data_IF_192435890155
#
_entry.id   IF_192435890155
#
_cell.length_a   1.000
_cell.length_b   1.000
_cell.length_c   1.000
_cell.angle_alpha   90.00
_cell.angle_beta   90.00
_cell.angle_gamma   90.00
#
_symmetry.space_group_name_H-M   'P 1'
#
loop_
_entity.id
_entity.type
_entity.pdbx_description
1 polymer ?
#
# COMPACT_ATOMS: atom_id res chain seq x y z
N UNK A 1 -27.44 7.18 3.87
CA UNK A 1 -26.97 6.07 2.17
C UNK A 1 -26.88 4.40 2.48
N UNK A 2 -27.55 3.81 2.13
CA UNK A 2 -27.45 2.31 2.33
C UNK A 2 -26.24 1.74 1.94
N UNK A 3 -25.28 1.30 2.27
CA UNK A 3 -24.26 1.26 1.37
C UNK A 3 -24.70 -0.27 0.48
N UNK A 4 -24.18 0.24 -0.31
CA UNK A 4 -24.26 -0.84 -1.66
C UNK A 4 -24.11 -2.56 -1.29
N UNK A 5 -24.87 -3.79 -1.56
CA UNK A 5 -24.13 -4.90 -1.40
C UNK A 5 -23.06 -5.00 -1.98
N UNK A 6 -22.36 -6.41 -1.71
CA UNK A 6 -21.25 -6.42 -2.34
C UNK A 6 -21.82 -7.06 -3.60
N UNK A 7 -20.94 -6.44 -5.06
CA UNK A 7 -21.13 -6.58 -6.32
C UNK A 7 -20.16 -7.00 -7.12
N UNK A 8 -18.95 -7.61 -6.12
CA UNK A 8 -17.98 -8.35 -7.09
C UNK A 8 -17.94 -9.33 -6.72
N UNK A 9 -18.16 -10.53 -7.91
CA UNK A 9 -18.42 -11.91 -7.46
C UNK A 9 -16.53 -12.48 -7.46
N UNK A 10 -15.19 -11.42 -8.21
CA UNK A 10 -14.23 -11.62 -7.78
C UNK A 10 -14.17 -11.79 -6.21
N UNK A 11 -14.41 -10.52 -5.70
CA UNK A 11 -13.98 -10.38 -4.16
C UNK A 11 -14.66 -11.36 -3.24
N UNK A 12 -15.97 -11.67 -3.81
CA UNK A 12 -16.92 -12.85 -3.07
C UNK A 12 -16.24 -14.09 -3.29
N UNK A 13 -15.61 -14.47 -4.31
CA UNK A 13 -14.70 -15.50 -4.71
C UNK A 13 -13.40 -15.59 -3.77
N UNK A 14 -12.62 -14.54 -3.50
CA UNK A 14 -11.67 -14.65 -3.04
C UNK A 14 -11.85 -14.42 -1.01
N UNK A 15 -13.20 -14.21 -1.03
CA UNK A 15 -13.46 -14.55 0.61
C UNK A 15 -13.93 -16.27 0.94
N UNK A 16 -14.48 -16.30 -0.33
CA UNK A 16 -14.72 -18.01 -0.08
C UNK A 16 -13.47 -18.56 -0.02
N UNK A 17 -12.53 -18.21 -0.75
CA UNK A 17 -11.41 -19.35 -0.74
C UNK A 17 -10.51 -18.96 0.69
N UNK A 18 -10.91 -18.02 1.51
CA UNK A 18 -10.23 -18.10 2.81
C UNK A 18 -11.07 -18.49 3.76
N UNK A 19 -12.06 -18.48 3.34
CA UNK A 19 -13.16 -19.29 4.58
C UNK A 19 -12.82 -20.61 4.28
N UNK A 20 -12.56 -21.20 2.84
CA UNK A 20 -12.09 -22.77 2.88
C UNK A 20 -10.60 -23.23 3.27
N UNK A 21 -10.05 -21.87 3.05
CA UNK A 21 -8.48 -22.11 3.87
C UNK A 21 -8.36 -22.09 5.28
N UNK A 22 -9.78 -21.22 5.84
CA UNK A 22 -9.82 -21.71 7.36
C UNK A 22 -10.10 -22.58 7.79
N UNK A 23 -11.27 -23.41 6.86
CA UNK A 23 -11.88 -24.69 7.18
C UNK A 23 -10.58 -25.59 7.43
N UNK A 24 -9.90 -25.96 6.55
CA UNK A 24 -8.91 -26.86 5.92
C UNK A 24 -8.08 -26.32 7.23
N UNK A 25 -7.58 -25.21 7.70
CA UNK A 25 -6.65 -25.33 8.90
C UNK A 25 -7.77 -26.39 10.45
N UNK A 26 -8.44 -25.48 10.16
CA UNK A 26 -9.38 -26.29 11.51
C UNK A 26 -9.44 -27.77 11.44
N UNK A 27 -9.64 -28.23 10.00
CA UNK A 27 -9.89 -29.74 9.62
C UNK A 27 -8.24 -30.37 10.06
N UNK A 28 -7.29 -29.83 9.54
CA UNK A 28 -6.17 -30.52 10.40
C UNK A 28 -5.58 -30.54 12.00
N UNK A 29 -6.51 -29.41 12.24
CA UNK A 29 -5.99 -28.80 13.96
C UNK A 29 -6.50 -30.28 14.70
N UNK A 30 -8.62 -30.90 14.23
CA UNK A 30 -8.92 -31.96 14.35
C UNK A 30 -8.24 -33.33 14.29
N UNK A 31 -7.92 -33.04 13.03
CA UNK A 31 -7.30 -34.87 12.46
C UNK A 31 -6.42 -35.35 13.53
N UNK A 32 -5.06 -34.05 13.75
CA UNK A 32 -3.92 -33.98 14.63
C UNK A 32 -4.56 -34.19 16.06
N UNK A 33 -5.67 -34.37 16.52
CA UNK A 33 -6.05 -34.38 18.09
C UNK A 33 -5.54 -33.47 19.00
N UNK A 34 -5.14 -31.78 18.20
CA UNK A 34 -4.49 -30.54 18.91
C UNK A 34 -5.42 -29.87 18.98
N UNK A 35 -6.75 -29.70 18.72
CA UNK A 35 -8.05 -28.75 18.43
C UNK A 35 -8.17 -27.62 19.93
N UNK A 36 -8.44 -28.53 21.06
CA UNK A 36 -8.46 -28.64 22.47
C UNK A 36 -7.22 -28.05 22.74
N UNK A 37 -6.00 -28.13 22.75
CA UNK A 37 -5.22 -26.96 22.67
C UNK A 37 -4.50 -25.94 21.96
N UNK A 38 -5.28 -25.82 21.20
CA UNK A 38 -4.64 -24.72 20.14
C UNK A 38 -5.33 -23.31 20.34
N UNK A 39 -5.12 -22.47 20.72
CA UNK A 39 -5.79 -21.37 20.44
C UNK A 39 -5.57 -20.35 19.50
N UNK A 40 -7.02 -19.87 18.62
CA UNK A 40 -6.76 -19.77 17.62
C UNK A 40 -7.58 -18.19 17.42
N UNK A 41 -6.56 -17.18 16.63
CA UNK A 41 -7.28 -15.77 16.51
C UNK A 41 -7.16 -15.79 15.00
N UNK A 42 -8.40 -14.76 14.91
CA UNK A 42 -8.30 -14.26 13.54
C UNK A 42 -9.57 -13.26 13.62
N UNK A 43 -8.65 -11.96 12.68
CA UNK A 43 -8.62 -11.15 12.93
C UNK A 43 -8.19 -10.13 11.27
N UNK A 44 -9.42 -9.46 10.62
CA UNK A 44 -8.82 -8.86 9.64
C UNK A 44 -7.79 -7.47 10.18
N UNK A 45 -6.61 -7.30 9.09
CA UNK A 45 -5.58 -6.06 9.17
C UNK A 45 -6.51 -5.07 9.39
N UNK A 46 -7.04 -4.50 8.15
CA UNK A 46 -7.90 -3.21 7.94
C UNK A 46 -9.38 -3.56 7.25
N UNK A 47 -10.37 -2.51 7.32
CA UNK A 47 -11.53 -2.35 7.02
C UNK A 47 -11.47 -2.47 4.87
N UNK A 48 -12.30 -2.80 4.37
CA UNK A 48 -12.22 -3.64 2.91
C UNK A 48 -11.94 -2.49 2.29
N UNK A 49 -11.45 -2.37 1.25
CA UNK A 49 -10.62 -1.35 0.09
C UNK A 49 -12.53 -0.70 -0.79
N UNK A 50 -13.03 0.57 -0.26
CA UNK A 50 -13.72 1.08 -1.02
C UNK A 50 -13.92 2.04 -2.43
N UNK A 51 -12.43 2.28 -2.42
CA UNK A 51 -11.90 3.10 -3.05
C UNK A 51 -11.11 3.37 -4.65
N UNK A 52 -11.45 1.46 -4.63
CA UNK A 52 -10.53 1.23 -6.12
C UNK A 52 -11.77 0.40 -6.31
N UNK A 53 -12.01 0.10 -7.83
CA UNK A 53 -13.11 -0.60 -8.55
C UNK A 53 -11.99 -1.93 -8.91
N UNK A 54 -12.85 -2.56 -8.89
CA UNK A 54 -12.31 -4.21 -9.54
C UNK A 54 -13.36 -4.43 -11.47
N UNK A 55 -12.59 -4.76 -12.47
CA UNK A 55 -12.90 -4.78 -13.67
C UNK A 55 -13.37 -6.64 -13.65
N UNK A 56 -14.50 -6.67 -13.62
CA UNK A 56 -15.84 -7.96 -13.53
C UNK A 56 -16.57 -7.84 -14.96
N UNK A 57 -16.50 -9.33 -15.27
CA UNK A 57 -16.91 -9.88 -16.83
C UNK A 57 -18.17 -9.93 -16.47
N UNK A 58 -19.31 -9.54 -16.99
CA UNK A 58 -20.74 -10.15 -17.71
C UNK A 58 -20.59 -11.28 -18.09
N UNK A 59 -21.43 -12.62 -17.80
CA UNK A 59 -21.79 -13.81 -18.77
C UNK A 59 -21.50 -13.58 -19.97
N UNK A 60 -22.18 -12.34 -20.47
CA UNK A 60 -22.32 -11.73 -22.02
C UNK A 60 -21.12 -11.75 -22.50
N UNK A 61 -20.04 -11.46 -21.53
CA UNK A 61 -18.17 -10.89 -22.07
C UNK A 61 -18.23 -9.50 -22.18
N UNK A 62 -18.93 -8.69 -21.41
CA UNK A 62 -19.50 -7.39 -21.59
C UNK A 62 -18.47 -6.83 -19.84
N UNK A 63 -17.39 -6.22 -20.06
CA UNK A 63 -16.65 -5.71 -19.24
C UNK A 63 -17.21 -4.46 -17.97
N UNK A 64 -17.17 -4.80 -16.85
CA UNK A 64 -18.16 -3.78 -16.29
C UNK A 64 -16.90 -3.06 -14.92
N UNK A 65 -17.10 -2.24 -14.04
CA UNK A 65 -15.91 -1.83 -12.84
C UNK A 65 -17.16 -1.82 -11.54
N UNK A 66 -17.07 -2.34 -11.04
CA UNK A 66 -17.73 -2.40 -9.79
C UNK A 66 -16.84 -1.81 -8.28
N UNK A 67 -17.45 -1.64 -7.43
CA UNK A 67 -16.62 -1.47 -6.16
C UNK A 67 -15.77 -2.74 -5.74
N UNK A 68 -14.97 -2.84 -5.09
CA UNK A 68 -14.23 -4.12 -4.78
C UNK A 68 -15.32 -4.47 -3.65
N UNK A 69 -15.23 -3.48 -2.60
CA UNK A 69 -16.18 -3.74 -1.60
C UNK A 69 -17.09 -2.97 -0.75
N UNK A 70 -17.66 -3.05 0.56
CA UNK A 70 -18.47 -2.45 1.09
C UNK A 70 -18.36 -3.16 2.30
N UNK A 71 -18.36 -1.42 3.18
CA UNK A 71 -17.93 -1.81 4.36
C UNK A 71 -19.69 -1.79 5.29
N UNK A 72 -20.47 -1.28 4.69
CA UNK A 72 -21.94 -0.67 4.97
C UNK A 72 -22.52 -1.79 6.38
N UNK A 73 -22.58 -0.99 7.42
CA UNK A 73 -22.87 0.39 7.54
C UNK A 73 -21.93 1.82 7.90
N UNK A 74 -20.50 0.74 8.22
CA UNK A 74 -19.55 1.49 8.62
C UNK A 74 -19.39 2.93 7.41
N UNK A 75 -18.14 3.85 7.97
CA UNK A 75 -18.09 4.83 7.37
C UNK A 75 -16.36 4.63 6.40
N UNK A 76 -16.33 4.80 5.25
CA UNK A 76 -14.98 4.63 4.81
C UNK A 76 -14.57 3.05 4.53
N UNK A 77 -13.31 2.76 4.35
CA UNK A 77 -12.57 1.72 4.16
C UNK A 77 -10.92 1.43 4.49
N UNK A 78 -10.54 0.95 3.64
CA UNK A 78 -8.65 1.01 3.79
C UNK A 78 -8.09 2.21 3.38
N UNK A 79 -7.13 2.53 4.31
CA UNK A 79 -6.41 3.60 4.32
C UNK A 79 -7.32 4.99 4.79
N UNK A 80 -8.96 4.90 5.26
CA UNK A 80 -9.13 5.64 5.95
C UNK A 80 -9.59 5.41 7.87
N UNK A 81 -9.44 6.64 8.43
CA UNK A 81 -9.44 7.02 10.26
C UNK A 81 -10.85 6.74 10.59
N UNK A 82 -12.00 6.60 9.36
CA UNK A 82 -13.25 6.09 9.94
C UNK A 82 -13.59 4.51 9.87
N UNK A 83 -14.88 4.40 10.54
CA UNK A 83 -15.10 3.24 11.38
C UNK A 83 -14.85 1.58 10.03
N UNK A 84 -15.62 2.39 9.17
CA UNK A 84 -14.91 1.35 7.51
C UNK A 84 -13.36 0.79 7.63
N UNK A 85 -12.26 1.65 7.87
CA UNK A 85 -10.89 1.53 7.58
C UNK A 85 -10.49 1.00 8.94
N UNK A 86 -10.81 1.18 9.66
CA UNK A 86 -10.43 0.91 11.47
C UNK A 86 -10.95 -0.64 11.97
N UNK A 87 -12.33 -0.40 11.95
CA UNK A 87 -13.43 -1.33 12.40
C UNK A 87 -13.30 -2.91 11.93
N UNK A 88 -12.77 -3.85 12.20
CA UNK A 88 -12.40 -5.23 11.59
C UNK A 88 -12.94 -6.59 12.82
N UNK A 89 -13.95 -7.25 11.71
CA UNK A 89 -14.04 -8.29 12.57
C UNK A 89 -12.56 -9.27 13.19
N UNK A 90 -13.27 -9.57 14.18
CA UNK A 90 -12.29 -10.21 15.19
C UNK A 90 -12.89 -11.45 15.63
N UNK A 91 -12.59 -12.99 15.50
CA UNK A 91 -12.51 -14.00 16.60
C UNK A 91 -11.63 -14.45 17.25
N UNK A 92 -11.82 -15.12 18.49
CA UNK A 92 -10.62 -15.48 19.60
C UNK A 92 -11.42 -17.00 19.62
N UNK A 93 -10.82 -18.04 19.88
CA UNK A 93 -11.54 -19.34 19.96
C UNK A 93 -9.82 -19.85 21.19
N UNK A 94 -9.89 -19.80 22.29
CA UNK A 94 -9.83 -20.35 23.29
C UNK A 94 -10.26 -21.48 24.15
N UNK A 95 -10.24 -22.90 24.39
CA UNK A 95 -10.47 -23.89 24.55
C UNK A 95 -10.67 -23.70 26.24
N UNK A 96 -11.29 -24.28 26.56
CA UNK A 96 -12.01 -24.15 27.90
C UNK A 96 -12.41 -22.48 28.69
N UNK A 97 -11.94 -21.81 27.82
CA UNK A 97 -12.09 -20.37 28.17
C UNK A 97 -13.56 -19.30 27.43
N UNK A 98 -13.17 -19.52 25.97
CA UNK A 98 -14.08 -18.54 25.54
C UNK A 98 -15.65 -19.92 24.98
N UNK A 99 -16.51 -18.80 25.11
CA UNK A 99 -18.02 -19.92 25.31
C UNK A 99 -18.54 -19.79 23.29
N UNK A 100 -18.77 -21.19 23.12
CA UNK A 100 -18.81 -20.98 21.54
C UNK A 100 -20.27 -20.17 21.10
N UNK A 101 -19.82 -19.31 19.93
CA UNK A 101 -21.52 -18.67 19.76
C UNK A 101 -21.24 -17.28 20.58
N UNK A 102 -20.60 -17.12 21.88
CA UNK A 102 -20.21 -15.74 22.43
C UNK A 102 -19.98 -14.45 21.51
N UNK A 103 -20.53 -13.82 22.20
CA UNK A 103 -20.58 -12.10 21.83
C UNK A 103 -19.73 -11.39 22.44
N UNK A 104 -18.68 -10.39 22.29
CA UNK A 104 -18.63 -9.60 23.44
C UNK A 104 -18.26 -8.01 22.90
N UNK A 105 -18.63 -6.75 23.37
CA UNK A 105 -18.64 -5.43 22.88
C UNK A 105 -17.26 -4.63 23.18
N UNK A 106 -16.80 -5.38 23.80
CA UNK A 106 -15.26 -4.84 24.42
C UNK A 106 -14.43 -4.42 23.07
N UNK A 107 -14.05 -3.01 22.77
CA UNK A 107 -13.25 -2.53 22.08
C UNK A 107 -11.68 -3.19 21.88
N UNK A 108 -11.32 -3.61 21.25
CA UNK A 108 -9.43 -3.97 21.28
C UNK A 108 -8.74 -3.40 19.92
N UNK A 109 -7.80 -3.53 20.09
CA UNK A 109 -6.44 -3.30 19.36
C UNK A 109 -5.82 -4.33 18.98
N UNK A 110 -5.07 -4.07 17.92
CA UNK A 110 -3.97 -5.28 17.65
C UNK A 110 -3.00 -5.10 18.13
N UNK A 111 -2.17 -4.04 19.12
CA UNK A 111 -1.38 -4.06 20.57
C UNK A 111 -1.72 -4.52 21.35
N UNK A 112 -3.08 -4.99 21.88
CA UNK A 112 -3.97 -5.91 22.99
C UNK A 112 -3.36 -6.84 23.24
N UNK A 113 -3.43 -7.40 21.47
CA UNK A 113 -3.43 -8.96 21.11
C UNK A 113 -1.45 -9.77 22.08
N UNK A 114 -0.71 -8.78 22.10
CA UNK A 114 0.47 -8.79 22.56
C UNK A 114 0.41 -9.59 24.40
N UNK A 115 -0.05 -8.53 25.31
CA UNK A 115 -0.61 -8.21 26.68
C UNK A 115 -0.89 -9.94 26.68
N UNK A 116 -2.50 -10.02 26.61
CA UNK A 116 -3.08 -11.15 26.21
C UNK A 116 -2.81 -12.39 26.12
N UNK A 117 -1.82 -12.45 24.64
CA UNK A 117 -1.38 -13.97 24.39
C UNK A 117 -0.12 -14.12 25.50
N UNK A 118 0.52 -13.19 26.08
CA UNK A 118 1.61 -13.33 27.27
C UNK A 118 0.36 -14.10 28.42
N UNK A 119 -0.46 -13.07 28.25
CA UNK A 119 -1.45 -13.83 29.65
C UNK A 119 -1.99 -15.28 29.40
N UNK A 120 -2.74 -15.60 28.30
CA UNK A 120 -2.85 -16.72 28.20
C UNK A 120 -1.82 -17.99 28.17
N UNK A 121 -0.40 -17.52 28.19
CA UNK A 121 1.01 -18.69 28.24
C UNK A 121 1.24 -18.63 29.99
N UNK A 122 0.27 -17.61 30.28
CA UNK A 122 1.31 -17.75 31.95
C UNK A 122 2.70 -17.19 31.99
N UNK A 123 2.75 -15.89 30.71
CA UNK A 123 4.16 -15.22 31.20
C UNK A 123 3.91 -14.09 31.49
N UNK A 124 5.17 -13.77 32.13
CA UNK A 124 4.59 -12.24 33.07
C UNK A 124 5.05 -11.16 31.79
N UNK A 125 4.71 -10.21 31.56
CA UNK A 125 5.15 -9.08 30.63
C UNK A 125 6.42 -8.46 31.04
N UNK A 126 7.41 -8.27 29.88
CA UNK A 126 8.77 -7.68 30.60
C UNK A 126 9.13 -6.11 31.03
N UNK A 127 9.49 -6.40 31.77
CA UNK A 127 9.28 -5.12 33.11
C UNK A 127 10.42 -4.12 32.35
N UNK A 128 11.19 -4.27 31.69
CA UNK A 128 12.18 -2.85 30.92
C UNK A 128 11.07 -2.89 29.52
N UNK A 129 10.01 -3.44 29.35
CA UNK A 129 9.58 -2.99 27.45
C UNK A 129 8.19 -2.43 27.99
N UNK A 130 7.73 -0.98 27.44
CA UNK A 130 6.53 -0.63 27.17
C UNK A 130 5.49 -0.88 26.75
N UNK A 131 4.61 -1.71 27.20
CA UNK A 131 3.48 -1.70 26.20
C UNK A 131 1.92 -1.31 26.45
N UNK A 132 1.91 -0.84 24.79
CA UNK A 132 0.91 -0.08 25.17
C UNK A 132 -0.70 -0.63 24.96
N UNK A 133 -0.46 -1.84 24.64
CA UNK A 133 -1.70 -2.99 24.76
C UNK A 133 -2.33 -3.18 26.15
N UNK A 134 -3.49 -3.18 25.85
CA UNK A 134 -4.31 -3.57 27.26
C UNK A 134 -4.32 -5.43 27.07
N UNK A 135 -4.26 -6.14 28.34
CA UNK A 135 -5.06 -7.82 28.49
C UNK A 135 -6.45 -7.77 28.52
N UNK A 136 -7.50 -8.18 27.31
CA UNK A 136 -8.42 -8.21 27.35
C UNK A 136 -8.72 -9.94 27.71
N UNK A 137 -8.36 -10.76 28.01
CA UNK A 137 -8.33 -11.92 28.61
C UNK A 137 -9.45 -12.00 29.46
N UNK A 138 -10.14 -10.91 30.24
CA UNK A 138 -11.86 -11.01 31.08
C UNK A 138 -12.83 -10.75 29.97
N UNK A 139 -12.06 -10.02 28.80
CA UNK A 139 -13.69 -9.71 27.92
C UNK A 139 -13.34 -11.40 27.09
N UNK A 140 -12.65 -12.02 26.97
CA UNK A 140 -12.96 -13.32 26.56
C UNK A 140 -13.30 -14.32 27.26
N UNK A 141 -13.66 -14.11 28.62
CA UNK A 141 -14.35 -15.11 30.08
C UNK A 141 -15.93 -14.52 29.97
N UNK A 142 -16.24 -13.31 29.23
CA UNK A 142 -17.39 -13.05 28.67
C UNK A 142 -17.47 -11.32 30.03
N UNK A 143 -16.76 -10.63 30.61
CA UNK A 143 -16.94 -10.13 30.97
C UNK A 143 -16.69 -8.50 30.10
N UNK A 144 -17.62 -7.31 30.92
CA UNK A 144 -17.20 -6.39 30.02
C UNK A 144 -15.95 -5.85 30.99
N UNK A 145 -15.49 -4.98 29.59
CA UNK A 145 -13.86 -4.78 30.23
C UNK A 145 -14.30 -2.95 29.85
N UNK A 146 -13.88 -2.22 30.95
CA UNK A 146 -13.47 -0.64 30.62
C UNK A 146 -12.36 -0.46 29.37
N UNK A 147 -12.32 0.30 28.81
CA UNK A 147 -11.15 0.44 27.49
C UNK A 147 -10.63 1.95 27.75
N UNK A 148 -9.20 2.00 28.26
CA UNK A 148 -8.18 3.40 28.02
C UNK A 148 -9.17 3.79 26.46
N UNK A 149 -8.17 4.52 26.38
CA UNK A 149 -8.66 5.96 25.32
C UNK A 149 -7.91 4.74 24.03
N UNK A 150 -8.29 4.99 23.04
CA UNK A 150 -7.50 4.20 22.30
C UNK A 150 -7.43 5.09 20.58
N UNK A 151 -6.32 5.49 19.99
CA UNK A 151 -5.68 6.35 19.16
C UNK A 151 -5.64 5.51 17.41
N UNK A 152 -6.04 5.88 16.73
CA UNK A 152 -5.35 5.82 15.49
C UNK A 152 -4.57 7.36 14.73
N UNK A 153 -3.79 7.14 14.14
CA UNK A 153 -2.47 7.89 13.64
C UNK A 153 -2.73 7.45 11.75
N UNK A 154 -3.35 8.37 11.66
CA UNK A 154 -2.98 8.17 10.07
C UNK A 154 -2.15 9.52 9.14
N UNK A 155 -0.19 9.42 8.94
CA UNK A 155 0.22 10.08 8.70
C UNK A 155 0.02 10.27 7.24
N UNK A 156 0.19 11.62 6.64
CA UNK A 156 0.37 11.81 5.33
C UNK A 156 1.38 11.52 4.99
N UNK A 157 1.75 11.15 3.51
CA UNK A 157 2.97 11.30 2.74
C UNK A 157 2.60 11.77 1.50
N UNK A 158 3.58 12.06 0.71
CA UNK A 158 3.09 13.03 -0.52
C UNK A 158 2.77 12.71 -1.81
N UNK A 159 2.52 11.33 -1.71
CA UNK A 159 1.27 10.75 -2.69
C UNK A 159 -0.10 10.31 -1.79
N UNK A 160 -0.32 10.81 -1.03
CA UNK A 160 -1.83 10.95 0.11
C UNK A 160 -2.81 11.26 -0.84
N UNK A 161 -3.61 11.17 -1.20
CA UNK A 161 -4.93 11.67 -1.58
C UNK A 161 -5.62 12.13 -1.57
N UNK A 162 -6.10 13.58 -1.48
CA UNK A 162 -6.94 14.88 -0.84
C UNK A 162 -7.97 13.77 -0.15
N UNK A 163 -8.69 12.62 -0.42
CA UNK A 163 -9.71 12.22 0.60
C UNK A 163 -9.43 10.99 1.54
N UNK A 164 -7.63 11.11 2.29
CA UNK A 164 -7.19 10.37 2.79
C UNK A 164 -6.41 11.59 3.51
N UNK A 165 -6.89 12.69 3.93
CA UNK A 165 -5.99 13.74 4.64
C UNK A 165 -5.48 13.27 6.38
N UNK A 166 -3.96 13.85 6.41
CA UNK A 166 -3.57 13.34 7.46
C UNK A 166 -4.66 13.64 9.01
N UNK A 167 -4.78 12.45 9.27
CA UNK A 167 -5.60 13.05 10.60
C UNK A 167 -5.04 11.85 11.74
N UNK A 168 -5.71 12.38 12.99
CA UNK A 168 -5.52 11.31 14.42
C UNK A 168 -7.03 11.45 14.84
N UNK A 169 -7.36 10.14 15.06
CA UNK A 169 -8.60 10.15 16.16
C UNK A 169 -8.17 9.30 17.36
N UNK A 170 -9.08 10.02 18.12
CA UNK A 170 -9.59 8.74 19.68
C UNK A 170 -10.56 8.94 19.60
N UNK A 171 -10.79 7.57 20.75
CA UNK A 171 -12.11 6.91 20.83
C UNK A 171 -12.14 6.53 22.25
N UNK A 172 -13.10 6.85 22.76
CA UNK A 172 -13.37 7.17 24.62
C UNK A 172 -14.30 6.67 25.16
N UNK A 173 -15.48 5.59 25.25
CA UNK A 173 -16.74 5.21 25.45
C UNK A 173 -17.03 5.17 24.15
N UNK A 174 -18.73 5.91 23.75
CA UNK A 174 -19.07 5.68 22.54
C UNK A 174 -18.46 7.04 21.68
N UNK A 175 -17.68 7.82 22.47
CA UNK A 175 -17.17 8.67 21.53
C UNK A 175 -16.22 8.67 20.89
N UNK A 176 -16.18 9.47 19.44
CA UNK A 176 -14.79 9.21 18.54
C UNK A 176 -14.51 10.55 18.10
N UNK A 177 -13.60 11.09 18.42
CA UNK A 177 -13.28 12.48 18.01
C UNK A 177 -12.05 11.86 16.87
N UNK A 178 -12.42 12.67 15.82
CA UNK A 178 -11.15 12.87 14.25
C UNK A 178 -10.94 14.43 14.16
N UNK A 179 -9.30 14.25 14.34
CA UNK A 179 -8.79 15.49 13.96
C UNK A 179 -7.82 15.39 13.13
N UNK A 180 -8.62 16.17 12.10
CA UNK A 180 -7.55 15.70 10.95
C UNK A 180 -6.53 17.92 10.76
N UNK A 181 -5.17 17.17 10.56
CA UNK A 181 -4.69 18.23 10.65
C UNK A 181 -4.39 19.14 9.47
N UNK A 182 -4.02 20.93 10.56
CA UNK A 182 -4.49 21.99 9.18
C UNK A 182 -5.00 21.80 8.36
N UNK A 183 -6.46 21.48 8.09
CA UNK A 183 -7.26 21.70 7.11
C UNK A 183 -8.48 22.58 7.31
N UNK A 184 -8.45 23.11 8.24
CA UNK A 184 -9.65 24.34 8.84
C UNK A 184 -9.06 25.69 8.43
N UNK A 185 -9.64 27.07 8.57
CA UNK A 185 -9.48 27.76 8.39
C UNK A 185 -7.59 28.46 9.16
N UNK A 186 -7.08 29.01 8.38
CA UNK A 186 -6.14 30.06 8.80
C UNK A 186 -4.99 28.57 8.89
N UNK A 187 -5.10 27.32 9.01
CA UNK A 187 -4.71 26.42 9.32
C UNK A 187 -5.10 26.12 10.56
N UNK A 188 -5.62 25.97 10.75
CA UNK A 188 -6.34 25.14 12.00
C UNK A 188 -6.90 23.91 12.10
N UNK A 189 -6.89 23.06 13.01
CA UNK A 189 -7.39 21.35 12.56
C UNK A 189 -8.87 21.49 12.43
N UNK A 190 -9.35 20.35 11.32
CA UNK A 190 -10.60 20.06 11.35
C UNK A 190 -11.14 19.12 12.35
N UNK A 191 -12.26 19.20 12.99
CA UNK A 191 -12.54 18.41 13.58
C UNK A 191 -13.66 17.89 13.63
N UNK A 192 -14.07 16.59 13.65
CA UNK A 192 -14.86 15.32 13.52
C UNK A 192 -15.58 14.70 14.81
N UNK A 193 -16.32 15.05 15.45
CA UNK A 193 -16.95 14.09 16.76
C UNK A 193 -17.95 13.33 16.48
N UNK A 194 -18.22 12.25 16.45
CA UNK A 194 -19.31 11.33 16.61
C UNK A 194 -19.49 10.64 17.56
N UNK A 195 -20.57 10.21 17.75
CA UNK A 195 -21.13 9.30 19.24
C UNK A 195 -21.63 7.59 18.05
N UNK A 196 -20.39 6.67 18.50
CA UNK A 196 -20.64 5.60 17.76
C UNK A 196 -21.83 4.74 18.05
N UNK A 197 -22.83 4.61 19.31
CA UNK A 197 -23.55 3.49 19.87
C UNK A 197 -24.66 4.67 18.71
N UNK A 198 -24.80 5.51 18.69
CA UNK A 198 -26.48 6.14 17.72
C UNK A 198 -25.96 6.30 16.51
N UNK A 199 -24.53 6.31 16.22
CA UNK A 199 -24.55 6.89 14.74
C UNK A 199 -23.36 6.13 14.26
N UNK A 200 -23.15 5.29 14.44
CA UNK A 200 -22.18 4.05 14.04
C UNK A 200 -21.56 4.16 12.53
N UNK A 201 -22.06 4.91 11.74
CA UNK A 201 -22.02 5.39 10.09
C UNK A 201 -21.20 6.59 10.20
N UNK A 202 -20.99 7.32 10.86
CA UNK A 202 -20.70 8.61 11.34
C UNK A 202 -20.41 9.20 10.12
N UNK A 203 -22.21 9.74 10.16
CA UNK A 203 -22.93 10.82 9.18
C UNK A 203 -22.89 11.96 10.11
N UNK A 204 -23.49 12.11 10.87
CA UNK A 204 -23.55 13.57 11.68
C UNK A 204 -22.49 13.46 12.51
N UNK A 205 -21.88 14.68 12.59
CA UNK A 205 -21.02 15.40 12.95
C UNK A 205 -21.64 16.63 13.95
N UNK A 206 -21.11 15.65 15.08
CA UNK A 206 -21.63 16.88 16.58
C UNK A 206 -20.31 18.14 16.98
N UNK A 207 -19.43 18.04 16.24
CA UNK A 207 -18.33 18.88 16.86
C UNK A 207 -18.69 20.19 17.34
N UNK A 208 -20.06 20.72 16.64
CA UNK A 208 -20.69 22.18 16.66
C UNK A 208 -20.83 21.96 17.99
N UNK A 209 -21.88 20.96 17.95
CA UNK A 209 -23.26 21.09 18.94
C UNK A 209 -22.35 20.63 20.60
N UNK A 210 -21.41 19.89 20.83
CA UNK A 210 -20.44 19.53 21.36
C UNK A 210 -19.02 20.04 21.85
N UNK A 211 -18.91 21.49 21.98
CA UNK A 211 -17.46 21.98 21.93
C UNK A 211 -16.36 21.37 22.73
N UNK A 212 -17.34 21.07 23.96
CA UNK A 212 -16.61 21.01 25.23
C UNK A 212 -16.10 19.45 25.39
N UNK A 213 -16.93 18.84 24.70
CA UNK A 213 -16.10 17.07 24.06
C UNK A 213 -15.06 17.37 23.19
N UNK A 214 -15.26 18.14 22.73
CA UNK A 214 -13.73 18.37 21.09
C UNK A 214 -12.81 18.36 21.79
N UNK A 215 -12.81 19.83 22.70
CA UNK A 215 -11.50 19.93 23.46
C UNK A 215 -11.22 18.86 24.70
N UNK A 216 -12.25 18.33 25.15
CA UNK A 216 -11.70 17.27 26.19
C UNK A 216 -11.28 15.96 25.56
N UNK A 217 -11.37 15.58 24.56
CA UNK A 217 -10.90 14.46 23.58
C UNK A 217 -9.45 14.76 22.77
N UNK A 218 -9.66 16.18 22.37
CA UNK A 218 -8.52 16.92 21.40
C UNK A 218 -7.46 16.73 22.79
N UNK A 219 -7.48 17.89 23.89
CA UNK A 219 -6.80 17.45 25.25
C UNK A 219 -6.02 16.24 25.06
N UNK A 220 -6.36 14.78 25.31
CA UNK A 220 -6.44 13.40 25.21
C UNK A 220 -5.56 13.32 23.76
N UNK A 221 -5.87 13.90 22.69
CA UNK A 221 -5.04 13.73 21.49
C UNK A 221 -3.30 14.29 21.97
N UNK A 222 -3.57 15.47 22.50
CA UNK A 222 -2.16 16.30 22.48
C UNK A 222 -1.34 15.60 23.09
N UNK A 223 -1.73 14.96 24.65
CA UNK A 223 -1.05 14.52 25.45
C UNK A 223 -0.38 12.91 24.67
N UNK A 224 -1.30 12.43 24.14
CA UNK A 224 -0.47 10.80 23.61
C UNK A 224 0.54 11.55 22.61
N UNK A 225 0.54 12.52 21.48
CA UNK A 225 1.26 13.11 20.68
C UNK A 225 2.59 13.39 21.33
N UNK A 226 2.96 14.06 22.41
CA UNK A 226 3.96 14.34 23.44
C UNK A 226 4.50 13.73 23.92
N UNK A 227 3.49 12.38 24.63
CA UNK A 227 4.19 11.27 25.56
C UNK A 227 5.13 9.82 24.07
N UNK A 228 4.48 9.68 23.11
CA UNK A 228 5.01 9.08 22.18
C UNK A 228 5.98 9.60 20.92
N UNK A 229 5.63 11.08 21.32
CA UNK A 229 7.13 11.88 20.14
C UNK A 229 6.56 11.61 18.68
N UNK A 230 5.26 11.60 18.13
CA UNK A 230 4.58 11.50 17.20
C UNK A 230 5.31 12.29 15.87
N UNK A 231 5.62 11.77 14.87
CA UNK A 231 6.11 13.24 13.87
C UNK A 231 4.92 13.76 13.66
N UNK A 232 4.49 14.96 13.63
CA UNK A 232 3.30 15.46 13.01
C UNK A 232 3.57 15.82 11.29
N UNK A 233 2.48 15.93 10.92
CA UNK A 233 2.49 16.26 8.83
C UNK A 233 3.15 17.71 9.40
N UNK A 234 3.63 18.78 8.55
CA UNK A 234 3.48 20.00 8.13
C UNK A 234 2.34 20.44 7.36
N UNK A 235 2.20 22.18 7.75
CA UNK A 235 1.66 22.62 7.06
C UNK A 235 1.25 22.47 5.48
N UNK A 236 0.43 22.45 4.95
CA UNK A 236 0.89 22.72 3.51
C UNK A 236 0.26 24.22 3.02
N UNK A 237 1.53 24.82 2.46
CA UNK A 237 1.28 26.16 1.93
C UNK A 237 0.51 26.16 0.65
N UNK A 238 0.11 25.43 0.07
CA UNK A 238 -0.96 25.57 -1.05
C UNK A 238 -2.64 24.94 -1.08
N UNK A 239 -2.53 24.82 0.87
CA UNK A 239 -3.98 24.11 1.09
C UNK A 239 -5.07 25.53 0.38
N UNK A 240 -5.96 24.63 -0.01
CA UNK A 240 -7.19 25.62 -0.68
C UNK A 240 -8.48 25.35 0.33
N UNK A 241 -8.77 25.48 1.37
CA UNK A 241 -10.07 25.33 2.07
C UNK A 241 -11.03 24.95 0.99
N UNK A 242 -11.51 25.83 -0.05
CA UNK A 242 -12.64 25.85 -0.73
C UNK A 242 -12.67 24.33 -1.88
N UNK A 243 -11.93 23.53 -1.83
CA UNK A 243 -11.82 22.44 -2.64
C UNK A 243 -11.64 21.28 -1.42
N UNK A 244 -11.64 21.60 -0.22
CA UNK A 244 -11.80 20.58 0.71
C UNK A 244 -13.48 20.48 1.38
N UNK A 245 -13.41 18.80 1.13
CA UNK A 245 -15.24 18.55 1.18
C UNK A 245 -15.11 17.01 2.32
N UNK A 246 -14.70 17.62 4.01
CA UNK A 246 -14.61 16.66 4.36
C UNK A 246 -15.90 15.88 4.65
N UNK A 247 -16.92 15.68 4.62
CA UNK A 247 -18.45 15.40 4.34
C UNK A 247 -18.42 14.39 2.98
N UNK A 248 -17.23 14.62 2.33
CA UNK A 248 -17.01 13.57 1.47
C UNK A 248 -16.61 12.26 1.76
N UNK A 249 -15.02 12.23 2.66
CA UNK A 249 -14.36 11.55 2.74
C UNK A 249 -14.79 10.03 3.94
N UNK A 250 -14.12 9.03 2.93
CA UNK A 250 -15.21 7.67 3.35
C UNK A 250 -16.30 7.96 2.93
N UNK A 251 -16.99 8.62 2.22
CA UNK A 251 -18.36 8.14 1.45
C UNK A 251 -17.78 7.09 0.08
N UNK A 252 -18.97 6.12 0.22
CA UNK A 252 -18.29 5.19 -1.09
C UNK A 252 -19.46 6.37 -1.99
N UNK A 253 -18.49 6.35 -3.02
CA UNK A 253 -19.21 7.06 -4.30
C UNK A 253 -20.11 5.72 -4.91
N UNK A 254 -21.76 5.98 -5.03
CA UNK A 254 -22.78 4.96 -5.48
C UNK A 254 -22.68 4.97 -7.07
N UNK A 255 -22.22 3.48 -7.41
CA UNK A 255 -21.71 3.44 -8.80
C UNK A 255 -20.29 4.24 -9.48
N UNK A 256 -19.31 4.14 -9.13
CA UNK A 256 -17.58 4.63 -9.31
C UNK A 256 -17.88 5.66 -10.47
N UNK A 257 -18.97 7.15 -10.23
CA UNK A 257 -17.99 8.23 -11.14
C UNK A 257 -17.15 8.38 -10.11
N UNK A 258 -16.02 8.10 -10.53
CA UNK A 258 -14.62 8.49 -10.34
C UNK A 258 -14.37 9.91 -10.19
N UNK A 259 -14.07 10.84 -9.88
CA UNK A 259 -13.76 12.17 -9.38
C UNK A 259 -12.58 12.22 -10.78
N UNK A 260 -12.90 12.86 -11.88
CA UNK A 260 -12.09 13.44 -13.13
C UNK A 260 -10.49 13.03 -12.49
N UNK A 261 -10.32 13.96 -11.83
CA UNK A 261 -8.82 13.46 -11.09
C UNK A 261 -8.11 12.02 -10.27
N UNK A 262 -9.58 11.41 -10.08
CA UNK A 262 -8.88 9.70 -9.51
C UNK A 262 -8.79 9.29 -11.33
N UNK A 263 -10.00 9.02 -12.01
CA UNK A 263 -10.36 8.89 -13.32
C UNK A 263 -8.48 8.85 -14.15
N UNK A 264 -7.85 10.59 -13.65
CA UNK A 264 -7.01 11.14 -14.48
C UNK A 264 -5.66 9.86 -13.30
N UNK A 265 -5.61 9.98 -12.26
CA UNK A 265 -4.68 8.94 -11.16
C UNK A 265 -4.86 8.09 -11.64
N UNK A 266 -6.02 6.72 -11.64
CA UNK A 266 -6.11 5.58 -11.44
C UNK A 266 -5.77 5.30 -13.65
N UNK A 267 -5.86 6.57 -14.66
CA UNK A 267 -4.90 6.50 -15.52
C UNK A 267 -3.68 6.50 -15.33
N UNK A 268 -3.02 7.03 -14.28
CA UNK A 268 -1.75 7.03 -14.02
C UNK A 268 -1.75 5.95 -12.90
N UNK A 269 -2.52 5.17 -12.61
CA UNK A 269 -1.91 4.41 -11.59
C UNK A 269 -2.46 2.71 -11.77
N UNK A 270 -3.60 3.25 -12.79
CA UNK A 270 -3.71 1.37 -14.27
C UNK A 270 -2.22 1.22 -14.66
N UNK A 271 -1.58 2.28 -14.63
CA UNK A 271 -0.01 2.04 -14.72
C UNK A 271 0.13 1.24 -13.10
N UNK A 272 0.27 0.08 -13.29
CA UNK A 272 0.71 -0.71 -11.98
C UNK A 272 1.40 -0.20 -11.18
N UNK A 273 1.97 -0.51 -9.76
CA UNK A 273 3.01 0.16 -9.34
C UNK A 273 4.18 0.16 -9.64
N UNK A 274 4.24 -0.54 -11.19
CA UNK A 274 5.26 -0.22 -11.81
C UNK A 274 4.40 0.56 -13.06
N UNK A 275 5.01 1.86 -13.36
CA UNK A 275 4.37 3.17 -14.50
C UNK A 275 5.66 2.07 -15.18
N UNK A 276 5.15 0.89 -15.85
CA UNK A 276 5.74 -0.20 -16.71
C UNK A 276 4.26 -0.09 -17.93
N UNK A 277 4.58 1.52 -18.37
CA UNK A 277 4.11 1.08 -19.72
C UNK A 277 4.11 0.02 -20.33
N UNK A 278 2.80 -0.77 -20.56
CA UNK A 278 3.00 -2.30 -21.21
C UNK A 278 4.31 -1.65 -22.06
N UNK A 279 4.70 -3.39 -22.72
CA UNK A 279 5.73 -2.91 -23.37
C UNK A 279 5.33 -2.81 -24.86
N UNK A 280 5.65 -1.59 -25.46
CA UNK A 280 5.28 -1.02 -26.60
C UNK A 280 5.87 -2.09 -27.54
N UNK A 281 4.95 -2.98 -28.14
CA UNK A 281 5.84 -3.86 -29.31
C UNK A 281 7.26 -3.90 -29.89
N UNK A 282 7.22 -2.40 -30.14
CA UNK A 282 8.02 -1.43 -30.59
C UNK A 282 9.86 -0.99 -30.01
N UNK A 283 9.16 -1.56 -28.44
CA UNK A 283 10.29 -1.52 -27.27
C UNK A 283 10.82 -2.81 -27.23
N UNK A 284 10.66 -3.66 -27.63
CA UNK A 284 11.21 -5.40 -27.89
C UNK A 284 11.18 -5.69 -26.09
N UNK A 285 10.38 -5.55 -25.33
CA UNK A 285 10.22 -5.71 -24.11
C UNK A 285 10.80 -4.82 -22.81
N UNK A 286 11.37 -3.79 -23.00
CA UNK A 286 12.17 -3.01 -22.69
C UNK A 286 10.90 -1.62 -22.10
N UNK A 287 10.97 -1.11 -20.50
CA UNK A 287 9.82 -0.19 -19.95
C UNK A 287 10.97 0.58 -19.72
N UNK A 288 10.39 1.95 -19.58
CA UNK A 288 10.85 3.11 -19.11
C UNK A 288 9.89 3.52 -17.68
N UNK A 289 11.09 3.78 -16.41
CA UNK A 289 10.72 4.47 -15.42
C UNK A 289 11.33 6.25 -15.47
N UNK A 290 10.19 7.01 -14.63
CA UNK A 290 10.64 8.30 -14.74
C UNK A 290 10.72 8.64 -15.58
N UNK A 291 11.30 8.33 -16.98
CA UNK A 291 11.23 8.55 -18.29
C UNK A 291 10.18 8.63 -19.26
N UNK A 292 9.84 9.17 -19.82
CA UNK A 292 9.64 8.93 -21.25
C UNK A 292 10.36 7.98 -22.21
N UNK A 293 10.06 6.99 -22.94
CA UNK A 293 10.50 6.30 -24.24
C UNK A 293 9.93 6.32 -25.19
N UNK A 294 10.31 6.02 -26.39
CA UNK A 294 9.42 5.66 -27.57
C UNK A 294 9.99 5.10 -29.17
N UNK A 295 10.00 4.58 -29.43
CA UNK A 295 11.06 3.71 -30.86
C UNK A 295 10.46 5.09 -31.95
N UNK A 296 11.42 5.74 -32.30
CA UNK A 296 11.10 6.50 -33.42
C UNK A 296 13.04 6.97 -34.36
N UNK A 297 11.97 6.78 -35.82
CA UNK A 297 13.67 6.63 -36.97
C UNK A 297 14.42 5.36 -36.60
N UNK A 298 14.45 4.47 -35.98
CA UNK A 298 15.39 3.21 -35.81
C UNK A 298 16.05 3.32 -34.33
N UNK A 299 15.62 4.35 -33.19
CA UNK A 299 16.20 4.15 -32.37
C UNK A 299 15.61 4.37 -30.73
N UNK A 300 15.75 3.83 -29.85
CA UNK A 300 14.81 4.33 -28.86
C UNK A 300 15.32 5.64 -28.18
N UNK A 301 14.03 6.56 -28.12
CA UNK A 301 14.49 7.85 -27.78
C UNK A 301 13.97 7.92 -26.21
N UNK A 302 14.76 7.97 -25.42
CA UNK A 302 14.28 8.03 -23.64
C UNK A 302 14.63 9.50 -23.26
N UNK A 303 13.59 10.09 -22.64
CA UNK A 303 13.53 11.19 -22.01
C UNK A 303 13.22 11.33 -20.11
N UNK A 304 13.99 12.36 -19.73
CA UNK A 304 14.15 11.70 -18.17
C UNK A 304 12.85 12.84 -17.85
N UNK A 305 12.56 12.43 -17.06
CA UNK A 305 11.28 13.49 -16.19
C UNK A 305 11.10 12.87 -15.07
N UNK A 306 11.98 12.89 -14.24
CA UNK A 306 12.72 12.38 -13.00
C UNK A 306 13.65 12.18 -12.02
N UNK A 307 14.23 12.43 -11.56
CA UNK A 307 15.31 11.68 -10.61
C UNK A 307 15.44 10.38 -10.78
N UNK A 308 16.36 9.66 -11.03
CA UNK A 308 16.99 8.29 -11.73
C UNK A 308 15.70 7.32 -12.45
N UNK A 309 15.76 8.55 -14.14
CA UNK A 309 15.47 8.00 -14.70
C UNK A 309 16.31 6.55 -15.60
N UNK A 310 15.57 5.81 -16.34
CA UNK A 310 15.74 4.59 -16.74
C UNK A 310 14.64 3.61 -17.69
N UNK A 311 15.92 2.85 -18.29
CA UNK A 311 15.21 1.75 -18.94
C UNK A 311 15.62 0.33 -18.46
N UNK A 312 14.19 -0.78 -18.32
CA UNK A 312 14.85 -1.80 -18.15
C UNK A 312 14.00 -3.02 -18.71
N UNK A 313 14.72 -4.28 -18.65
CA UNK A 313 13.73 -5.45 -19.06
C UNK A 313 14.02 -6.78 -18.03
N UNK A 314 13.24 -7.46 -17.82
CA UNK A 314 12.74 -8.74 -17.10
C UNK A 314 13.15 -9.94 -18.01
N UNK A 315 12.95 -9.26 -19.72
CA UNK A 315 13.41 -10.63 -20.19
C UNK A 315 14.61 -10.99 -20.37
N UNK A 316 15.40 -11.14 -19.90
CA UNK A 316 16.95 -11.41 -19.99
C UNK A 316 17.40 -12.73 -20.26
N UNK A 317 17.80 -13.36 -21.05
CA UNK A 317 17.77 -15.12 -21.20
C UNK A 317 19.71 -15.16 -20.65
N UNK A 318 20.16 -14.68 -20.67
CA UNK A 318 21.67 -14.46 -20.24
C UNK A 318 21.69 -15.31 -18.46
N UNK A 319 22.87 -16.67 -19.03
CA UNK A 319 23.05 -17.74 -17.95
C UNK A 319 24.36 -17.68 -17.68
N UNK A 320 24.94 -16.98 -16.17
CA UNK A 320 26.23 -17.07 -16.11
C UNK A 320 27.17 -16.06 -16.43
N UNK A 321 27.95 -16.05 -16.33
CA UNK A 321 29.25 -14.84 -16.70
C UNK A 321 28.73 -14.18 -17.85
N UNK A 322 28.72 -13.12 -18.63
CA UNK A 322 29.10 -12.31 -19.46
C UNK A 322 28.92 -11.06 -19.83
N UNK A 323 28.86 -10.08 -21.20
CA UNK A 323 29.14 -8.71 -21.60
C UNK A 323 27.78 -8.25 -21.97
N UNK A 324 27.65 -6.85 -21.22
CA UNK A 324 26.40 -5.87 -21.65
C UNK A 324 27.30 -4.97 -23.08
N UNK A 325 26.53 -4.63 -23.87
CA UNK A 325 27.27 -3.73 -25.00
C UNK A 325 25.84 -2.83 -25.20
N UNK A 326 25.80 -2.05 -25.28
CA UNK A 326 24.60 -0.74 -26.03
C UNK A 326 25.81 0.60 -26.28
N UNK A 327 24.71 0.43 -27.48
CA UNK A 327 25.07 2.28 -28.16
C UNK A 327 24.27 3.14 -28.57
N UNK A 328 24.53 4.08 -27.91
CA UNK A 328 23.77 5.21 -26.96
C UNK A 328 24.44 6.66 -27.96
N UNK A 329 23.70 7.75 -27.61
CA UNK A 329 24.32 8.98 -27.91
C UNK A 329 23.02 9.91 -27.19
N UNK A 330 23.94 11.15 -26.37
CA UNK A 330 23.21 11.70 -25.72
C UNK A 330 23.95 13.51 -26.14
N UNK A 331 22.45 14.35 -26.23
CA UNK A 331 22.73 15.68 -26.68
C UNK A 331 23.76 16.35 -25.90
N UNK A 332 23.90 16.01 -24.21
CA UNK A 332 24.99 16.81 -23.58
C UNK A 332 25.86 15.36 -22.44
N UNK A 333 26.92 15.90 -22.37
CA UNK A 333 27.53 15.45 -21.63
C UNK A 333 26.60 14.66 -20.15
N UNK A 334 27.23 13.51 -19.72
CA UNK A 334 26.30 13.34 -18.74
C UNK A 334 26.70 11.78 -17.63
N UNK A 335 26.36 11.08 -16.98
CA UNK A 335 26.83 9.77 -15.99
C UNK A 335 25.39 8.94 -16.17
N UNK A 336 25.30 7.64 -16.63
CA UNK A 336 24.53 6.80 -16.26
C UNK A 336 25.54 5.86 -15.37
N UNK A 337 23.96 4.67 -15.38
CA UNK A 337 24.86 3.28 -14.73
C UNK A 337 23.96 1.62 -15.35
N UNK A 338 24.63 0.56 -15.75
CA UNK A 338 23.95 -0.23 -15.41
C UNK A 338 23.80 -0.72 -14.04
N UNK A 339 22.96 -1.52 -13.81
CA UNK A 339 22.12 -2.27 -12.31
C UNK A 339 21.54 -3.57 -13.51
N UNK A 340 21.90 -4.81 -12.38
CA UNK A 340 20.97 -5.61 -12.92
C UNK A 340 20.80 -6.33 -11.55
N UNK A 341 19.86 -7.43 -11.34
CA UNK A 341 19.44 -8.53 -10.42
C UNK A 341 19.71 -9.80 -10.99
N UNK A 342 20.62 -10.57 -10.06
CA UNK A 342 20.55 -11.85 -10.07
C UNK A 342 19.65 -13.52 -9.89
N UNK A 343 18.99 -14.09 -10.57
CA UNK A 343 18.35 -15.24 -10.07
C UNK A 343 18.61 -15.42 -8.82
N UNK A 344 17.11 -15.78 -8.03
CA UNK A 344 17.28 -16.06 -6.61
C UNK A 344 17.36 -14.75 -5.70
N UNK A 345 17.40 -13.31 -6.49
CA UNK A 345 17.45 -11.87 -5.08
C UNK A 345 16.09 -11.92 -5.77
N UNK A 346 15.82 -11.25 -4.59
CA UNK A 346 14.29 -10.46 -4.19
C UNK A 346 14.30 -9.04 -4.66
N UNK A 347 15.39 -7.94 -4.28
CA UNK A 347 15.63 -6.81 -4.75
C UNK A 347 16.83 -6.55 -5.45
N UNK A 348 17.15 -5.35 -6.35
CA UNK A 348 18.37 -4.98 -6.67
C UNK A 348 19.41 -4.43 -5.13
N UNK A 349 20.61 -5.07 -5.60
CA UNK A 349 21.36 -4.83 -4.49
C UNK A 349 22.30 -3.13 -4.37
N UNK A 350 22.29 -3.15 -3.38
CA UNK A 350 22.80 -1.52 -3.06
C UNK A 350 24.76 -1.03 -4.03
N UNK A 351 24.95 -2.62 -3.85
CA UNK A 351 26.25 -2.56 -4.89
C UNK A 351 27.05 -3.75 -5.12
N UNK A 352 28.24 -4.22 -5.60
CA UNK A 352 28.38 -4.96 -6.66
C UNK A 352 27.79 -5.31 -7.83
N UNK A 353 26.56 -5.07 -7.85
CA UNK A 353 25.47 -4.77 -9.33
C UNK A 353 25.39 -3.82 -10.28
N UNK A 354 25.80 -2.98 -9.92
CA UNK A 354 26.16 -1.75 -10.13
C UNK A 354 27.32 -1.59 -10.89
N UNK A 355 27.05 -0.46 -12.02
CA UNK A 355 28.27 -0.32 -12.95
C UNK A 355 28.09 1.20 -13.28
N UNK A 356 28.87 2.43 -12.95
CA UNK A 356 28.88 3.42 -13.48
C UNK A 356 29.24 3.85 -14.67
N UNK A 357 28.70 4.61 -16.05
CA UNK A 357 29.49 4.61 -17.18
C UNK A 357 29.44 6.55 -17.20
N UNK A 358 30.14 6.90 -18.11
CA UNK A 358 30.35 8.30 -18.66
C UNK A 358 29.75 8.65 -20.06
N UNK A 359 29.18 9.34 -20.61
CA UNK A 359 28.38 9.61 -22.09
C UNK A 359 29.07 11.09 -22.61
N UNK A 360 29.88 11.14 -23.48
CA UNK A 360 30.20 12.47 -23.92
C UNK A 360 29.12 13.05 -25.36
N UNK A 361 28.66 14.65 -24.76
CA UNK A 361 27.70 15.34 -25.41
C UNK A 361 27.85 14.67 -26.97
N UNK A 362 26.68 15.02 -28.00
CA UNK A 362 27.19 14.97 -29.52
C UNK A 362 27.21 13.82 -30.49
N UNK A 363 28.05 12.21 -29.92
CA UNK A 363 28.45 11.47 -30.63
C UNK A 363 27.97 10.31 -30.44
N UNK A 364 27.40 9.67 -31.23
CA UNK A 364 27.43 7.69 -30.50
C UNK A 364 28.08 7.50 -30.15
N UNK A 365 28.36 6.42 -29.50
CA UNK A 365 29.28 5.88 -28.27
C UNK A 365 28.58 4.49 -28.16
N UNK A 366 29.80 3.63 -27.86
CA UNK A 366 29.35 2.11 -27.70
C UNK A 366 30.00 2.02 -25.90
N UNK A 367 29.25 1.62 -25.88
CA UNK A 367 29.82 1.12 -24.08
C UNK A 367 29.30 -0.54 -23.64
N UNK A 368 30.71 -1.14 -22.52
CA UNK A 368 30.58 -2.07 -22.42
C UNK A 368 30.83 -2.53 -21.07
N UNK A 369 30.23 -3.42 -20.66
CA UNK A 369 30.60 -3.37 -19.34
C UNK A 369 29.91 -5.56 -18.84
N UNK A 370 31.37 -6.19 -18.11
CA UNK A 370 31.53 -7.16 -17.84
C UNK A 370 30.38 -7.49 -16.70
N UNK A 371 29.42 -8.52 -16.87
CA UNK A 371 28.79 -8.81 -15.78
C UNK A 371 29.14 -10.29 -15.26
N UNK A 372 29.21 -10.17 -14.12
CA UNK A 372 30.52 -11.64 -13.30
C UNK A 372 29.09 -12.12 -12.51
N UNK A 373 27.70 -12.58 -12.72
CA UNK A 373 27.21 -13.26 -12.67
C UNK A 373 26.76 -14.77 -13.25
N UNK A 374 27.01 -15.29 -11.69
CA UNK A 374 27.47 -16.84 -12.46
C UNK A 374 25.68 -17.72 -12.15
N UNK A 375 24.72 -17.37 -11.51
CA UNK A 375 23.62 -17.77 -11.54
C UNK A 375 22.67 -17.06 -12.51
N UNK A 376 23.42 -16.17 -13.33
CA UNK A 376 22.18 -15.45 -14.66
C UNK A 376 21.32 -14.27 -14.11
N UNK A 377 20.98 -13.48 -14.49
CA UNK A 377 20.75 -12.32 -14.67
C UNK A 377 19.13 -12.57 -15.21
N UNK A 378 17.94 -12.25 -14.32
CA UNK A 378 16.64 -11.92 -14.54
C UNK A 378 15.79 -10.51 -14.56
N UNK A 379 16.61 -9.52 -14.45
CA UNK A 379 16.46 -8.40 -14.37
C UNK A 379 17.56 -7.29 -14.83
N UNK A 380 17.77 -6.38 -15.68
CA UNK A 380 18.59 -5.40 -16.60
C UNK A 380 17.83 -3.65 -15.81
N UNK A 381 18.45 -2.83 -15.44
CA UNK A 381 18.22 -1.58 -15.76
C UNK A 381 19.53 -1.04 -16.08
N UNK A 382 19.04 0.07 -17.50
CA UNK A 382 19.83 1.10 -17.61
C UNK A 382 19.54 2.14 -17.42
N UNK A 383 20.01 2.87 -16.30
CA UNK A 383 20.13 4.37 -16.26
C UNK A 383 20.80 5.35 -17.25
N UNK A 384 19.94 6.89 -17.55
CA UNK A 384 20.30 7.60 -18.38
C UNK A 384 20.76 8.82 -17.76
N UNK A 385 21.73 9.30 -18.52
CA UNK A 385 22.01 10.53 -17.95
C UNK A 385 20.66 11.71 -17.83
N UNK A 386 20.40 12.26 -16.95
CA UNK A 386 19.54 13.58 -16.42
C UNK A 386 19.38 14.52 -17.11
N UNK A 387 18.65 14.32 -18.36
CA UNK A 387 18.11 15.37 -19.00
C UNK A 387 16.99 15.55 -20.09
N UNK A 388 16.38 16.85 -20.14
CA UNK A 388 15.00 16.96 -20.89
C UNK A 388 15.47 16.83 -22.23
N UNK A 389 16.64 16.92 -22.72
CA UNK A 389 16.11 16.66 -24.46
C UNK A 389 16.50 15.00 -24.44
N UNK A 390 15.76 14.37 -25.26
CA UNK A 390 16.33 12.70 -25.65
C UNK A 390 17.44 12.13 -26.03
N UNK A 391 17.88 10.91 -25.35
CA UNK A 391 18.77 10.04 -25.41
C UNK A 391 18.15 9.18 -26.04
N UNK A 392 19.44 8.93 -27.15
CA UNK A 392 18.84 8.04 -28.21
C UNK A 392 19.85 6.43 -28.17
N UNK A 393 19.01 5.57 -28.42
CA UNK A 393 19.41 4.24 -28.07
C UNK A 393 19.13 3.35 -29.51
N UNK A 394 20.83 2.98 -30.10
CA UNK A 394 20.40 2.52 -31.10
C UNK A 394 20.04 0.86 -30.65
N UNK A 395 20.99 0.12 -30.33
CA UNK A 395 20.76 -0.81 -29.69
C UNK A 395 21.50 -1.62 -28.31
N UNK A 396 20.77 -2.76 -28.00
CA UNK A 396 21.59 -3.19 -26.41
C UNK A 396 21.80 -4.68 -26.70
N UNK A 397 22.90 -4.66 -26.15
CA UNK A 397 22.91 -6.81 -26.53
C UNK A 397 23.69 -7.01 -25.33
N UNK A 398 23.26 -8.08 -24.79
CA UNK A 398 23.60 -9.12 -23.65
C UNK A 398 24.51 -10.65 -24.54
N UNK A 399 25.36 -11.15 -24.12
CA UNK A 399 26.01 -11.87 -24.88
C UNK A 399 26.75 -12.88 -22.89
N UNK A 400 26.83 -14.46 -23.19
CA UNK A 400 26.77 -15.19 -21.92
C UNK A 400 27.12 -16.58 -22.57
N UNK A 401 28.64 -17.23 -21.84
CA UNK A 401 28.62 -18.09 -21.70
C UNK A 401 27.90 -19.49 -22.19
N UNK A 402 27.50 -20.26 -23.29
CA UNK A 402 26.49 -21.26 -23.05
C UNK A 402 27.49 -22.63 -23.10
N UNK A 403 26.72 -23.92 -23.08
CA UNK A 403 27.48 -24.69 -22.67
C UNK A 403 28.83 -25.05 -23.47
N UNK A 404 28.81 -24.91 -25.13
CA UNK A 404 29.82 -25.03 -25.94
C UNK A 404 29.95 -23.86 -26.77
N UNK A 405 29.09 -22.59 -26.51
CA UNK A 405 29.11 -21.67 -27.43
C UNK A 405 29.10 -20.19 -26.78
N UNK A 406 29.23 -19.49 -27.34
CA UNK A 406 28.77 -17.99 -26.70
C UNK A 406 27.33 -17.63 -27.53
N UNK A 407 26.51 -17.28 -26.49
CA UNK A 407 24.99 -16.91 -26.71
C UNK A 407 24.56 -15.44 -26.79
N UNK A 408 24.20 -14.56 -27.76
CA UNK A 408 23.67 -13.72 -27.16
C UNK A 408 22.35 -13.12 -28.16
N UNK A 409 22.06 -12.09 -27.16
CA UNK A 409 20.59 -11.20 -27.34
C UNK A 409 20.78 -10.01 -27.43
N UNK A 410 20.30 -9.41 -28.61
CA UNK A 410 20.68 -8.24 -29.04
C UNK A 410 18.73 -7.35 -29.33
N UNK A 411 18.73 -6.52 -29.08
CA UNK A 411 17.55 -5.34 -29.42
C UNK A 411 18.39 -4.18 -30.22
N UNK A 412 17.43 -4.28 -31.38
CA UNK A 412 18.09 -3.39 -32.38
C UNK A 412 16.43 -2.72 -32.05
N UNK A 413 16.17 -0.99 -31.96
CA UNK A 413 15.06 -0.08 -31.73
C UNK A 413 14.69 0.77 -32.97
#
# INVERSE_FOLDING_TARGET
>A
LMGLPQQSPTYAAMVHSLDDAVGSLLDALGAEGIADETVIIFYSDNGGNIHCGLEEHAASGEKYITPITSNHPLRGGKGGIHEGGVRVPAVVVWPGVTKPGSRNETRIQAIDLYPTVLHMLGVESPKTAVIDGVDFTEALRGAEVERSPMFTYLPSHGNTPHWLPPSMSVHVGDWKLIRTFYYGEDNAHDYRLYNLRDDIGESNNLATDHPEKVRELDSLIDTYIKEVDVVLPAVNPNFDPGVFHPEKIGVQAGGLKMPPAFKASLKKTTGSPTDQQAPRKEMLGWVAKNAKASVKDGDLKVISVGKKSFIASAKIPARGPGVLRFRMRSPKSGEGQIQWRAKGQASFPESGQVHPFSVEGGAWQEHEVDINEKEGIVHLRLFVPQQKQPIEIDWIEISWQGNDETKSQRWDF
#
